data_IF_783015004339
#
_entry.id   IF_783015004339
#
_cell.length_a   1.000
_cell.length_b   1.000
_cell.length_c   1.000
_cell.angle_alpha   90.00
_cell.angle_beta   90.00
_cell.angle_gamma   90.00
#
_symmetry.space_group_name_H-M   'P 1'
#
loop_
_entity.id
_entity.type
_entity.pdbx_description
1 polymer ?
#
# COMPACT_ATOMS: atom_id res chain seq x y z
N UNK A 1 14.08 -14.76 30.46
CA UNK A 1 14.28 -14.34 29.31
C UNK A 1 13.16 -13.56 28.52
N UNK A 2 13.44 -12.57 28.04
CA UNK A 2 11.90 -11.90 27.13
C UNK A 2 11.80 -12.77 26.15
N UNK A 3 10.78 -12.85 25.75
CA UNK A 3 9.81 -14.15 24.64
C UNK A 3 10.08 -13.69 23.40
N UNK A 4 10.94 -14.06 22.57
CA UNK A 4 11.25 -13.67 21.43
C UNK A 4 9.97 -13.13 20.41
N UNK A 5 10.09 -11.98 20.16
CA UNK A 5 8.49 -11.32 19.57
C UNK A 5 8.73 -12.33 17.91
N UNK A 6 7.82 -13.17 17.98
CA UNK A 6 7.46 -14.16 16.91
C UNK A 6 7.79 -13.25 15.38
N UNK A 7 7.27 -12.10 15.43
CA UNK A 7 6.59 -11.49 14.35
C UNK A 7 7.67 -9.81 14.65
N UNK A 8 9.18 -9.40 14.94
CA UNK A 8 9.92 -8.38 14.63
C UNK A 8 9.97 -7.49 14.40
N UNK A 9 9.75 -7.68 12.82
CA UNK A 9 9.58 -6.27 11.66
C UNK A 9 8.04 -5.88 11.92
N UNK A 10 7.09 -6.58 12.05
CA UNK A 10 5.11 -6.41 11.96
C UNK A 10 5.17 -5.49 13.48
N UNK A 11 6.03 -5.73 14.32
CA UNK A 11 6.07 -4.93 15.84
C UNK A 11 6.76 -4.15 15.71
N UNK A 12 8.20 -4.00 15.06
CA UNK A 12 8.80 -2.47 14.62
C UNK A 12 7.53 -1.58 14.03
N UNK A 13 6.97 -2.08 12.84
CA UNK A 13 6.13 -1.31 11.51
C UNK A 13 5.08 -0.76 12.88
N UNK A 14 4.18 -1.36 13.60
CA UNK A 14 3.13 -0.85 14.65
C UNK A 14 3.28 -0.11 15.33
N UNK A 15 5.03 0.09 15.87
CA UNK A 15 5.62 1.30 16.74
C UNK A 15 5.52 2.57 15.74
N UNK A 16 5.43 2.48 14.02
CA UNK A 16 5.84 3.57 13.44
C UNK A 16 4.61 4.75 13.23
N UNK A 17 4.54 5.84 13.49
CA UNK A 17 3.71 6.92 12.97
C UNK A 17 3.15 7.28 11.49
N UNK A 18 2.44 8.04 11.25
CA UNK A 18 1.98 8.46 10.16
C UNK A 18 3.31 9.60 9.91
N UNK A 19 2.94 10.15 8.62
CA UNK A 19 3.99 10.96 8.34
C UNK A 19 3.67 12.63 8.17
N UNK A 20 4.01 13.66 9.18
CA UNK A 20 3.64 14.82 9.31
C UNK A 20 3.76 15.40 7.91
N UNK A 21 4.73 15.58 7.03
CA UNK A 21 4.72 15.80 5.22
C UNK A 21 4.67 15.02 4.04
N UNK A 22 3.43 15.20 4.06
CA UNK A 22 3.02 14.04 2.57
C UNK A 22 4.52 14.00 1.54
N UNK A 23 4.74 13.23 1.40
CA UNK A 23 6.60 13.22 0.40
C UNK A 23 6.37 11.90 -0.47
N UNK A 24 6.48 12.09 -2.11
CA UNK A 24 7.13 10.84 -2.50
C UNK A 24 8.46 11.06 -2.29
N UNK A 25 9.36 11.40 -1.77
CA UNK A 25 10.70 11.49 -1.88
C UNK A 25 11.46 10.26 -1.37
N UNK A 26 11.01 9.58 0.23
CA UNK A 26 11.52 8.79 0.65
C UNK A 26 10.93 7.26 0.20
N UNK A 27 10.07 7.06 -0.37
CA UNK A 27 9.66 6.04 -0.79
C UNK A 27 10.29 5.72 -2.39
N UNK A 28 10.25 6.66 -3.04
CA UNK A 28 11.00 6.55 -4.17
C UNK A 28 11.80 6.12 -4.35
N UNK A 29 12.98 6.79 -3.51
CA UNK A 29 14.71 6.20 -2.77
C UNK A 29 14.58 4.64 -2.91
N UNK A 30 13.68 4.41 -1.82
CA UNK A 30 13.70 3.32 -0.77
C UNK A 30 13.07 2.34 -2.04
N UNK A 31 12.14 2.58 -3.60
CA UNK A 31 11.52 1.64 -4.73
C UNK A 31 12.67 1.68 -5.76
N UNK A 32 13.98 2.52 -5.82
CA UNK A 32 15.25 2.56 -6.20
C UNK A 32 16.05 1.74 -5.31
N UNK A 33 16.32 1.66 -4.87
CA UNK A 33 17.14 0.83 -3.96
C UNK A 33 16.79 -0.84 -4.36
N UNK A 34 15.21 -1.28 -4.23
CA UNK A 34 14.88 -2.73 -4.07
C UNK A 34 14.64 -2.41 -5.56
N UNK A 35 15.30 -1.84 -6.60
CA UNK A 35 15.13 -1.81 -8.28
C UNK A 35 13.91 -1.71 -9.04
N UNK A 36 13.10 -0.74 -8.07
CA UNK A 36 12.01 -0.16 -8.71
C UNK A 36 11.14 -1.60 -9.28
N UNK A 37 10.64 -1.86 -8.09
CA UNK A 37 9.53 -3.09 -7.95
C UNK A 37 8.56 -2.85 -8.45
N UNK A 38 7.66 -1.46 -8.71
CA UNK A 38 6.70 -1.43 -9.13
C UNK A 38 6.68 -0.87 -10.62
N UNK A 39 7.59 -0.78 -11.03
CA UNK A 39 8.15 -1.04 -12.99
C UNK A 39 8.05 -2.30 -13.10
N UNK A 40 8.57 -3.50 -12.75
CA UNK A 40 8.75 -4.69 -13.23
C UNK A 40 7.21 -5.43 -12.38
N UNK A 41 7.02 -6.48 -13.55
CA UNK A 41 5.86 -7.47 -13.35
C UNK A 41 4.93 -7.10 -12.39
N UNK A 42 4.37 -5.79 -12.39
CA UNK A 42 2.81 -5.44 -11.57
C UNK A 42 1.49 -5.68 -12.11
N UNK A 43 1.73 -6.13 -13.99
CA UNK A 43 0.21 -6.33 -14.38
C UNK A 43 -0.24 -4.78 -14.73
N UNK A 44 -1.21 -4.89 -15.18
CA UNK A 44 -2.75 -4.04 -15.22
C UNK A 44 -2.33 -3.21 -12.95
N UNK A 45 -2.00 -2.00 -13.37
CA UNK A 45 -2.45 -1.12 -12.00
C UNK A 45 -3.04 -0.40 -11.71
N UNK A 46 -4.48 -0.43 -11.13
CA UNK A 46 -5.64 0.18 -10.78
C UNK A 46 -5.56 1.11 -9.73
N UNK A 47 -5.57 2.25 -9.20
CA UNK A 47 -5.68 3.41 -8.20
C UNK A 47 -7.04 3.56 -7.97
N UNK A 48 -7.47 3.32 -7.13
CA UNK A 48 -8.72 3.80 -6.32
C UNK A 48 -8.37 5.03 -5.14
N UNK A 49 -9.15 6.09 -5.90
CA UNK A 49 -9.25 7.16 -4.75
C UNK A 49 -11.15 7.69 -4.31
N UNK A 50 -10.85 8.45 -3.45
CA UNK A 50 -12.33 9.38 -2.95
C UNK A 50 -12.56 9.25 -1.51
N UNK A 51 -13.64 9.94 -1.16
CA UNK A 51 -13.74 10.26 0.11
C UNK A 51 -14.05 9.00 0.81
N UNK A 52 -15.87 8.36 0.24
CA UNK A 52 -16.51 7.24 0.99
C UNK A 52 -16.12 6.05 -0.69
N UNK A 53 -16.42 5.00 0.13
CA UNK A 53 -16.70 3.51 -0.75
C UNK A 53 -15.25 3.21 -1.27
N UNK A 54 -14.01 3.35 -1.23
CA UNK A 54 -13.10 3.14 -1.94
C UNK A 54 -12.96 1.95 -1.96
N UNK A 55 -12.59 1.42 -0.61
CA UNK A 55 -12.36 -0.26 0.25
C UNK A 55 -13.52 -1.23 -0.47
N UNK A 56 -14.66 -0.56 -0.81
CA UNK A 56 -15.95 -1.25 -0.85
C UNK A 56 -15.63 -1.46 -2.50
N UNK A 57 -15.24 -0.32 -3.17
CA UNK A 57 -15.41 -0.76 -4.53
C UNK A 57 -13.88 -1.56 -5.19
N UNK A 58 -13.03 -1.59 -4.62
CA UNK A 58 -11.64 -2.09 -4.56
C UNK A 58 -11.84 -3.93 -3.96
N UNK A 59 -12.70 -3.91 -2.96
CA UNK A 59 -12.87 -5.27 -3.08
C UNK A 59 -14.00 -5.91 -3.67
N UNK A 60 -14.93 -5.00 -4.12
CA UNK A 60 -16.00 -5.41 -5.74
C UNK A 60 -15.00 -6.13 -6.66
N UNK A 61 -14.65 -5.18 -7.02
CA UNK A 61 -13.36 -4.93 -8.34
C UNK A 61 -12.73 -5.82 -8.46
N UNK A 62 -11.78 -6.79 -6.90
CA UNK A 62 -10.58 -7.97 -6.95
C UNK A 62 -11.83 -8.75 -6.87
N UNK A 63 -12.81 -8.97 -6.38
CA UNK A 63 -14.17 -10.37 -6.42
C UNK A 63 -13.90 -10.62 -8.13
N UNK A 64 -14.74 -9.70 -8.38
CA UNK A 64 -15.33 -9.70 -10.30
C UNK A 64 -14.51 -10.18 -10.91
N UNK A 65 -12.63 -9.85 -10.75
CA UNK A 65 -11.61 -9.69 -11.39
C UNK A 65 -10.72 -11.34 -10.89
N UNK A 66 -11.00 -11.71 -10.20
CA UNK A 66 -10.47 -12.97 -9.39
C UNK A 66 -11.53 -14.14 -9.86
N UNK A 67 -12.94 -13.97 -9.92
CA UNK A 67 -14.23 -14.77 -10.59
C UNK A 67 -13.69 -14.58 -12.29
N UNK A 68 -13.34 -13.67 -12.71
CA UNK A 68 -13.13 -13.64 -13.93
C UNK A 68 -11.73 -14.58 -14.31
N UNK A 69 -10.96 -15.50 -13.54
CA UNK A 69 -9.80 -15.91 -13.43
C UNK A 69 -8.48 -15.25 -13.42
N UNK A 70 -8.56 -13.59 -13.50
CA UNK A 70 -7.06 -13.00 -13.27
C UNK A 70 -6.81 -13.15 -11.90
N UNK A 71 -5.10 -13.24 -11.88
CA UNK A 71 -4.21 -13.24 -10.61
C UNK A 71 -4.24 -11.75 -10.12
N UNK A 72 -4.94 -11.57 -8.85
CA UNK A 72 -5.36 -9.88 -8.61
C UNK A 72 -4.89 -9.90 -6.78
N UNK A 73 -3.71 -8.78 -7.21
CA UNK A 73 -3.36 -8.19 -5.89
C UNK A 73 -4.22 -7.24 -5.45
N UNK A 74 -4.32 -6.68 -4.16
CA UNK A 74 -5.49 -5.81 -3.57
C UNK A 74 -4.49 -5.31 -2.28
N UNK A 75 -4.51 -4.34 -2.61
CA UNK A 75 -3.85 -2.94 -0.84
C UNK A 75 -5.25 -2.50 -0.72
N UNK A 76 -5.40 -2.37 0.77
CA UNK A 76 -6.48 -1.71 1.29
C UNK A 76 -5.84 -0.89 2.75
N UNK A 77 -6.53 -0.05 2.89
CA UNK A 77 -6.43 0.75 4.15
C UNK A 77 -8.30 1.79 4.47
N UNK A 78 -7.67 1.35 5.95
CA UNK A 78 -7.41 1.32 7.16
C UNK A 78 -7.97 -1.10 6.82
N UNK A 79 -6.85 -1.48 7.76
CA UNK A 79 -7.28 -2.78 8.30
C UNK A 79 -8.60 -2.76 9.72
N UNK A 80 -9.62 -3.78 9.58
CA UNK A 80 -10.91 -3.92 10.60
C UNK A 80 -9.69 -4.63 12.12
N UNK A 81 -9.25 -5.52 11.57
CA UNK A 81 -8.90 -6.35 12.67
C UNK A 81 -7.34 -6.56 12.87
N UNK A 82 -7.02 -6.84 11.61
CA UNK A 82 -6.02 -7.52 11.97
C UNK A 82 -4.95 -6.78 10.03
N UNK A 83 -3.50 -6.48 10.25
CA UNK A 83 -2.73 -5.64 9.14
C UNK A 83 -2.76 -6.30 8.06
N UNK A 84 -3.08 -7.86 7.97
CA UNK A 84 -2.77 -9.10 7.08
C UNK A 84 -4.02 -8.69 6.14
N UNK A 85 -4.58 -7.99 6.30
CA UNK A 85 -6.00 -7.43 5.41
C UNK A 85 -5.79 -6.87 4.34
N UNK A 86 -4.70 -5.82 4.97
CA UNK A 86 -4.64 -5.03 3.68
C UNK A 86 -3.73 -4.94 2.46
N UNK A 87 -3.18 -6.58 2.30
CA UNK A 87 -2.42 -7.34 1.49
C UNK A 87 -3.10 -8.41 1.40
N UNK A 88 -3.86 -8.86 -0.02
CA UNK A 88 -4.36 -9.92 -0.39
C UNK A 88 -3.72 -10.41 -1.64
N UNK A 89 -4.10 -11.57 -2.35
CA UNK A 89 -3.56 -11.93 -3.70
C UNK A 89 -4.64 -13.29 -3.56
N UNK A 90 -5.53 -12.83 -4.95
CA UNK A 90 -6.48 -13.60 -5.03
C UNK A 90 -7.76 -13.90 -3.72
N UNK A 91 -7.89 -12.77 -2.75
CA UNK A 91 -8.84 -12.30 -1.77
C UNK A 91 -8.05 -13.22 -0.48
N UNK A 92 -6.98 -14.01 -0.82
CA UNK A 92 -6.25 -14.25 0.35
C UNK A 92 -5.62 -13.76 1.52
N UNK A 93 -5.18 -13.01 2.28
CA UNK A 93 -4.45 -12.36 3.26
C UNK A 93 -3.61 -12.95 3.20
N UNK A 94 -2.02 -12.01 2.65
CA UNK A 94 -0.77 -12.28 3.15
C UNK A 94 -0.47 -12.70 4.43
N UNK A 95 0.02 -14.06 4.38
CA UNK A 95 0.58 -14.93 6.03
C UNK A 95 1.07 -13.66 6.95
N UNK A 96 1.19 -13.39 8.53
CA UNK A 96 2.22 -12.83 9.00
C UNK A 96 3.61 -13.39 8.85
N UNK A 97 3.74 -14.84 8.40
CA UNK A 97 5.65 -15.00 7.97
C UNK A 97 6.08 -14.24 6.83
N UNK A 98 5.08 -14.57 5.53
CA UNK A 98 5.52 -13.41 4.87
C UNK A 98 5.28 -12.14 5.04
N UNK A 99 4.50 -11.32 5.69
CA UNK A 99 4.50 -9.90 5.58
C UNK A 99 5.87 -9.27 6.62
N UNK A 100 6.17 -10.55 7.87
CA UNK A 100 7.35 -10.13 8.19
C UNK A 100 8.91 -10.42 7.63
N UNK A 101 8.56 -11.30 6.88
CA UNK A 101 9.91 -11.49 6.00
C UNK A 101 10.00 -10.16 4.91
N UNK A 102 8.84 -9.88 4.13
CA UNK A 102 8.85 -8.79 3.42
C UNK A 102 9.78 -7.21 3.90
N UNK A 103 9.21 -7.24 5.39
CA UNK A 103 8.89 -6.04 6.06
C UNK A 103 10.47 -6.57 6.19
N UNK A 104 10.64 -7.24 6.49
CA UNK A 104 12.70 -7.10 7.23
C UNK A 104 13.27 -6.72 6.20
N UNK A 105 13.02 -7.06 4.67
CA UNK A 105 13.46 -6.76 3.45
C UNK A 105 13.69 -5.26 3.00
N UNK A 106 12.83 -4.70 3.47
CA UNK A 106 11.91 -3.47 2.96
C UNK A 106 12.83 -2.43 4.04
N UNK A 107 12.73 -2.46 5.34
CA UNK A 107 13.46 -2.50 6.77
C UNK A 107 15.04 -2.45 6.37
N UNK A 108 15.59 -3.37 5.77
CA UNK A 108 16.90 -3.28 5.79
C UNK A 108 17.73 -2.42 4.70
N UNK A 109 16.79 -2.14 3.72
CA UNK A 109 16.88 -1.49 2.46
C UNK A 109 17.34 0.12 2.89
N UNK A 110 15.42 0.30 3.53
CA UNK A 110 15.55 1.91 4.19
C UNK A 110 16.49 2.15 5.00
N UNK A 111 17.33 1.41 6.57
CA UNK A 111 18.03 1.62 6.78
C UNK A 111 19.51 1.62 5.81
N UNK A 112 20.09 0.97 5.29
CA UNK A 112 21.22 1.05 4.60
C UNK A 112 21.36 2.03 3.67
N UNK A 113 20.20 3.21 3.10
CA UNK A 113 19.80 4.26 3.00
C UNK A 113 19.66 5.64 3.93
N UNK A 114 20.15 5.32 4.59
CA UNK A 114 19.74 6.40 5.71
C UNK A 114 18.30 7.08 5.77
N UNK A 115 16.94 6.24 5.41
CA UNK A 115 16.12 6.74 5.11
C UNK A 115 14.72 6.13 6.02
N UNK A 116 14.18 6.77 6.79
CA UNK A 116 12.93 6.58 7.26
C UNK A 116 11.92 6.79 6.74
N UNK A 117 10.99 5.64 6.53
CA UNK A 117 9.57 5.55 6.21
C UNK A 117 8.59 5.68 7.24
N UNK A 118 7.63 6.42 6.85
CA UNK A 118 6.74 6.26 8.09
C UNK A 118 5.25 5.23 8.00
N UNK A 119 4.65 4.51 8.15
CA UNK A 119 3.80 2.99 8.70
C UNK A 119 3.17 3.00 7.36
N UNK A 120 2.62 3.87 6.80
CA UNK A 120 1.90 3.79 5.51
C UNK A 120 2.90 3.79 3.81
N UNK A 121 4.17 4.34 4.21
CA UNK A 121 4.91 4.23 3.30
C UNK A 121 5.93 3.04 3.49
N UNK A 122 5.92 2.65 4.53
CA UNK A 122 6.40 1.30 4.85
C UNK A 122 5.67 0.16 4.45
N UNK A 123 4.31 0.10 4.40
CA UNK A 123 3.57 -0.83 4.44
C UNK A 123 3.33 -1.05 2.29
N UNK A 124 2.95 0.31 2.08
CA UNK A 124 2.91 0.27 0.69
C UNK A 124 4.22 -0.13 0.19
N UNK A 125 4.98 0.20 0.33
CA UNK A 125 6.76 -0.45 -0.14
C UNK A 125 6.72 -1.79 -0.34
N UNK A 126 6.17 -2.25 1.16
CA UNK A 126 6.36 -4.15 0.96
C UNK A 126 4.91 -4.57 0.28
N UNK A 127 4.14 -3.98 0.01
CA UNK A 127 2.65 -4.48 -0.93
C UNK A 127 3.46 -4.60 -2.41
N UNK A 128 4.11 -3.32 -3.12
CA UNK A 128 4.57 -3.50 -4.08
C UNK A 128 5.59 -4.94 -4.52
N UNK A 129 6.51 -4.56 -3.59
CA UNK A 129 7.44 -5.83 -3.27
C UNK A 129 6.87 -7.27 -3.36
N UNK A 130 6.09 -7.48 -2.55
CA UNK A 130 5.18 -8.48 -2.58
C UNK A 130 4.26 -8.81 -3.45
N UNK A 131 3.81 -8.12 -4.59
CA UNK A 131 2.97 -8.54 -5.83
C UNK A 131 3.71 -8.19 -7.11
N UNK A 132 5.04 -7.72 -7.10
CA UNK A 132 5.82 -7.69 -8.25
C UNK A 132 6.66 -9.07 -8.18
N UNK A 133 6.53 -9.71 -7.25
CA UNK A 133 7.44 -11.21 -6.70
C UNK A 133 6.07 -12.34 -7.22
N UNK A 134 4.75 -11.75 -7.11
CA UNK A 134 3.49 -12.67 -7.21
C UNK A 134 3.11 -12.97 -8.76
N UNK A 135 3.73 -11.78 -9.72
CA UNK A 135 3.24 -11.74 -10.85
C UNK A 135 1.91 -11.77 -11.44
N UNK A 136 1.25 -10.50 -10.36
CA UNK A 136 -0.23 -11.03 -10.76
C UNK A 136 -0.38 -10.62 -11.79
N UNK A 137 -1.49 -10.72 -12.71
CA UNK A 137 -2.01 -9.97 -13.60
C UNK A 137 -2.74 -8.49 -13.47
N UNK A 138 -3.28 -7.99 -12.51
CA UNK A 138 -3.95 -6.93 -12.08
C UNK A 138 -3.74 -6.49 -10.50
N UNK A 139 -3.38 -5.13 -10.30
CA UNK A 139 -2.97 -5.00 -8.95
C UNK A 139 -3.95 -3.77 -8.84
N UNK A 140 -4.89 -3.59 -7.81
CA UNK A 140 -5.49 -2.38 -7.07
C UNK A 140 -4.98 -2.13 -5.51
N UNK A 141 -4.87 -0.89 -5.73
CA UNK A 141 -4.39 -0.11 -4.79
C UNK A 141 -5.62 1.19 -4.56
N UNK A 142 -5.97 0.73 -3.08
CA UNK A 142 -6.35 1.66 -2.44
C UNK A 142 -5.47 2.81 -2.29
N UNK A 143 -6.28 3.86 -2.28
CA UNK A 143 -5.50 5.50 -1.80
C UNK A 143 -5.66 5.51 -0.30
N UNK A 144 -4.57 5.56 0.46
CA UNK A 144 -4.99 6.18 1.66
C UNK A 144 -5.60 7.84 2.48
N UNK A 145 -5.08 8.59 1.34
CA UNK A 145 -4.96 9.78 1.82
C UNK A 145 -5.10 11.09 0.54
N UNK A 146 -6.05 11.45 0.17
CA UNK A 146 -6.09 12.54 -1.18
C UNK A 146 -5.68 11.81 -2.07
N UNK A 147 -4.50 11.96 -2.91
CA UNK A 147 -3.90 11.12 -3.71
C UNK A 147 -2.81 12.00 -4.59
N UNK A 148 -2.26 12.86 -4.79
CA UNK A 148 -0.87 13.16 -5.12
C UNK A 148 -0.08 13.15 -5.11
N UNK A 149 -0.03 12.90 -2.97
CA UNK A 149 1.21 12.75 -1.91
C UNK A 149 0.59 11.39 -1.42
N UNK A 150 -0.20 10.71 -1.56
CA UNK A 150 0.01 9.34 -1.47
C UNK A 150 0.68 8.42 -1.36
N UNK A 151 1.33 7.82 -0.62
CA UNK A 151 2.56 6.89 -1.59
C UNK A 151 1.67 5.67 -1.75
N UNK A 152 0.41 5.49 -1.91
CA UNK A 152 0.18 5.05 -3.33
C UNK A 152 0.57 5.18 -4.81
N UNK A 153 0.35 6.54 -4.69
CA UNK A 153 0.48 7.28 -5.94
C UNK A 153 1.81 6.95 -7.04
N UNK A 154 3.54 5.83 -6.28
CA UNK A 154 4.43 6.08 -7.18
C UNK A 154 4.19 5.09 -7.73
N UNK A 155 2.76 3.85 -7.46
CA UNK A 155 2.66 3.12 -8.90
C UNK A 155 2.45 3.33 -10.13
N UNK A 156 2.02 4.49 -10.42
CA UNK A 156 1.93 5.25 -11.97
C UNK A 156 0.59 4.38 -12.70
N UNK A 157 -0.10 4.41 -11.92
CA UNK A 157 -1.45 3.56 -12.34
C UNK A 157 -2.27 3.67 -13.60
N UNK A 158 -2.09 2.46 -14.70
CA UNK A 158 -3.02 2.66 -16.00
C UNK A 158 -4.64 2.83 -15.64
N UNK A 159 -5.28 2.57 -14.35
CA UNK A 159 -6.46 3.00 -14.27
C UNK A 159 -6.75 3.70 -12.96
N UNK A 160 -7.07 4.93 -13.24
CA UNK A 160 -7.46 5.76 -11.82
C UNK A 160 -9.36 5.71 -11.45
N UNK A 161 -9.58 5.34 -10.47
CA UNK A 161 -11.24 5.17 -10.27
C UNK A 161 -11.40 5.97 -8.95
N UNK A 162 -12.26 7.51 -9.58
CA UNK A 162 -12.41 8.36 -8.32
C UNK A 162 -13.72 7.61 -7.90
N UNK A 163 -14.46 7.16 -6.67
CA UNK A 163 -15.29 6.78 -6.23
C UNK A 163 -16.36 7.99 -6.11
N UNK A 164 -16.45 9.04 -5.24
CA UNK A 164 -17.13 9.90 -5.21
C UNK A 164 -15.42 11.28 -4.59
N UNK A 165 -16.11 12.25 -4.24
CA UNK A 165 -15.31 13.69 -3.77
C UNK A 165 -16.24 14.86 -2.79
N UNK A 166 -15.91 14.67 -1.60
CA UNK A 166 -16.61 15.23 -0.38
C UNK A 166 -15.33 16.08 0.35
N UNK A 167 -15.65 16.81 1.03
CA UNK A 167 -15.06 17.56 2.23
C UNK A 167 -15.02 16.50 3.44
N UNK A 168 -13.35 15.90 3.45
CA UNK A 168 -13.21 15.27 4.25
C UNK A 168 -11.41 15.45 4.44
N UNK A 169 -10.91 14.96 6.11
CA UNK A 169 -9.62 15.75 6.05
C UNK A 169 -8.93 16.72 6.04
N UNK A 170 -9.44 18.00 5.45
CA UNK A 170 -9.59 19.35 5.98
C UNK A 170 -7.99 19.57 6.24
N UNK A 171 -7.60 19.39 7.38
CA UNK A 171 -6.43 19.94 7.89
C UNK A 171 -5.09 19.17 7.04
N UNK A 172 -5.03 18.26 5.84
CA UNK A 172 -4.40 18.19 5.29
C UNK A 172 -4.46 18.55 4.03
N UNK A 173 -5.58 18.08 3.31
CA UNK A 173 -5.99 18.46 1.69
C UNK A 173 -7.02 20.03 1.57
N UNK A 174 -6.73 21.24 2.88
CA UNK A 174 -7.74 22.29 2.36
C UNK A 174 -8.98 22.04 2.49
N UNK A 175 -9.58 23.37 2.26
CA UNK A 175 -11.03 23.44 2.55
C UNK A 175 -11.97 23.46 1.45
N UNK A 176 -11.38 23.29 0.15
CA UNK A 176 -12.18 23.51 -0.96
C UNK A 176 -11.96 21.90 -1.96
N UNK A 177 -13.47 21.17 -2.46
CA UNK A 177 -13.19 20.32 -3.22
C UNK A 177 -11.90 20.60 -4.24
N UNK A 178 -11.79 21.31 -5.28
CA UNK A 178 -10.95 21.47 -5.56
C UNK A 178 -9.00 21.27 -5.34
N UNK A 179 -9.33 21.47 -4.30
CA UNK A 179 -8.08 20.98 -3.27
C UNK A 179 -7.70 19.49 -3.13
N UNK A 180 -9.08 18.72 -2.75
CA UNK A 180 -9.23 17.47 -2.26
C UNK A 180 -9.16 16.87 -3.36
#
# INVERSE_FOLDING_TARGET
>A
MAPRLKYKNIEFLKKLGNSDKPSLTNINKVLEILKNPHKKNMGIKIAISGTNGKGSVAKSLSEILNKSKYRVGLYTSPHIFDINERIQINNKKISSKELNEILGIVIDKQKKANIQLSYFELLTVASIFYFSKAKNNINIFEVGLGGKYDATNVIDSQISIITNVSKDHTEYLGNTISKI
#
